data_IF_813425161033
#
_entry.id   IF_813425161033
#
_cell.length_a   1.000
_cell.length_b   1.000
_cell.length_c   1.000
_cell.angle_alpha   90.00
_cell.angle_beta   90.00
_cell.angle_gamma   90.00
#
_symmetry.space_group_name_H-M   'P 1'
#
loop_
_entity.id
_entity.type
_entity.pdbx_description
1 polymer ?
#
# COMPACT_ATOMS: atom_id res chain seq x y z
N UNK A 1 -12.30 -7.17 -7.16
CA UNK A 1 -11.16 -6.30 -6.16
C UNK A 1 -11.64 -5.25 -5.93
N UNK A 2 -11.72 -4.77 -4.44
CA UNK A 2 -12.63 -3.26 -4.01
C UNK A 2 -11.48 -2.61 -3.97
N UNK A 3 -11.58 -1.01 -4.44
CA UNK A 3 -10.85 0.07 -4.35
C UNK A 3 -11.66 1.42 -3.38
N UNK A 4 -10.99 1.57 -2.66
CA UNK A 4 -11.63 2.02 -1.40
C UNK A 4 -10.29 3.36 -1.44
N UNK A 5 -11.22 5.09 -1.45
CA UNK A 5 -10.15 5.93 -1.96
C UNK A 5 -10.17 5.86 0.35
N UNK A 6 -9.08 6.40 0.85
CA UNK A 6 -8.96 6.67 1.88
C UNK A 6 -9.09 8.49 2.75
N UNK A 7 -8.77 8.60 3.71
CA UNK A 7 -8.95 10.24 3.80
C UNK A 7 -8.23 11.46 2.66
N UNK A 8 -7.32 10.71 2.05
CA UNK A 8 -6.40 11.66 1.43
C UNK A 8 -6.99 10.41 -0.26
N UNK A 9 -7.46 11.04 -1.23
CA UNK A 9 -8.38 10.10 -1.95
C UNK A 9 -7.29 9.21 -3.16
N UNK A 10 -6.26 9.85 -3.02
CA UNK A 10 -5.05 9.32 -3.81
C UNK A 10 -4.88 8.64 -3.32
N UNK A 11 -4.65 8.07 -1.94
CA UNK A 11 -4.30 7.15 -1.26
C UNK A 11 -5.32 6.02 -1.35
N UNK A 12 -5.27 4.61 -1.90
CA UNK A 12 -6.11 3.57 -1.95
C UNK A 12 -5.97 2.55 -1.13
N UNK A 13 -6.71 2.11 -0.64
CA UNK A 13 -6.82 0.64 -0.08
C UNK A 13 -7.46 -0.77 -1.15
N UNK A 14 -6.66 -1.27 -1.50
CA UNK A 14 -6.85 -2.14 -2.45
C UNK A 14 -7.28 -3.64 -1.34
N UNK A 15 -8.65 -4.04 -1.63
CA UNK A 15 -8.89 -5.26 -0.95
C UNK A 15 -9.20 -6.86 -2.12
N UNK A 16 -8.33 -7.27 -2.45
CA UNK A 16 -8.27 -8.61 -3.09
C UNK A 16 -10.03 -9.48 -2.95
N UNK A 17 -10.32 -10.17 -3.70
CA UNK A 17 -11.37 -11.18 -3.93
C UNK A 17 -10.22 -12.39 -3.11
N UNK A 18 -11.15 -12.83 -2.28
CA UNK A 18 -10.19 -14.57 -2.33
C UNK A 18 -10.91 -15.60 -2.66
N UNK A 19 -10.43 -16.37 -2.94
CA UNK A 19 -11.20 -17.77 -3.65
C UNK A 19 -10.25 -18.83 -2.72
N UNK A 20 -11.06 -19.44 -1.55
CA UNK A 20 -10.69 -20.27 -0.54
C UNK A 20 -11.29 -21.21 -0.56
N UNK A 21 -10.63 -22.66 -0.20
CA UNK A 21 -10.78 -23.56 -0.28
C UNK A 21 -10.14 -24.80 0.55
N UNK A 22 -10.20 -25.67 1.37
CA UNK A 22 -9.42 -27.11 2.18
C UNK A 22 -7.98 -26.78 1.79
N UNK A 23 -7.21 -26.42 0.75
CA UNK A 23 -5.94 -25.89 0.52
C UNK A 23 -5.30 -25.16 0.60
N UNK A 24 -6.03 -23.88 1.18
CA UNK A 24 -5.90 -22.18 1.20
C UNK A 24 -6.47 -21.20 0.20
N UNK A 25 -6.28 -20.30 -0.24
CA UNK A 25 -6.52 -19.56 -0.69
C UNK A 25 -6.06 -18.90 -1.89
N UNK A 26 -6.86 -18.37 -3.12
CA UNK A 26 -6.42 -18.29 -4.60
C UNK A 26 -6.65 -16.36 -4.35
N UNK A 27 -5.74 -15.77 -4.52
CA UNK A 27 -6.13 -14.21 -4.71
C UNK A 27 -5.08 -13.85 -6.12
N UNK A 28 -5.62 -13.20 -7.13
CA UNK A 28 -5.02 -11.72 -7.66
C UNK A 28 -4.43 -11.21 -7.12
N UNK A 29 -3.33 -11.01 -6.51
CA UNK A 29 -2.34 -9.55 -6.01
C UNK A 29 -2.43 -8.63 -6.87
N UNK A 30 -2.46 -8.76 -8.25
CA UNK A 30 -2.43 -7.24 -9.17
C UNK A 30 -2.99 -8.18 -10.66
N UNK A 31 -3.57 -7.29 -10.92
CA UNK A 31 -4.34 -6.90 -12.61
C UNK A 31 -4.48 -5.73 -12.81
N UNK A 32 -3.41 -5.27 -13.76
CA UNK A 32 -3.48 -4.14 -14.71
C UNK A 32 -4.44 -3.06 -14.99
N UNK A 33 -6.04 -3.87 -15.61
CA UNK A 33 -7.17 -3.62 -15.84
C UNK A 33 -7.79 -3.37 -14.95
N UNK A 34 -7.74 -3.75 -13.95
CA UNK A 34 -8.84 -3.78 -12.39
C UNK A 34 -8.28 -2.76 -11.95
N UNK A 35 -7.01 -2.65 -11.83
CA UNK A 35 -6.34 -1.68 -11.16
C UNK A 35 -6.31 0.10 -11.68
N UNK A 36 -6.20 0.06 -13.03
CA UNK A 36 -6.26 1.38 -14.13
C UNK A 36 -7.78 1.58 -13.69
N UNK A 37 -8.67 0.74 -13.79
CA UNK A 37 -10.13 1.31 -13.67
C UNK A 37 -10.66 1.51 -11.97
N UNK A 38 -9.69 0.95 -11.19
CA UNK A 38 -9.54 1.08 -10.06
C UNK A 38 -9.11 2.67 -9.40
N UNK A 39 -8.00 3.32 -10.31
CA UNK A 39 -7.86 4.62 -10.50
C UNK A 39 -5.96 4.29 -9.82
N UNK A 40 -5.61 3.35 -10.10
CA UNK A 40 -4.25 2.84 -10.12
C UNK A 40 -3.75 2.38 -11.53
N UNK A 41 -3.01 4.14 -11.83
CA UNK A 41 -2.48 3.93 -13.78
C UNK A 41 -1.44 3.94 -13.77
N UNK A 42 -0.33 3.95 -12.59
CA UNK A 42 1.01 3.80 -12.76
C UNK A 42 1.67 2.21 -12.94
N UNK A 43 2.68 2.26 -13.83
CA UNK A 43 3.21 0.96 -14.23
C UNK A 43 4.52 0.64 -13.13
N UNK A 44 3.75 -0.26 -12.68
CA UNK A 44 5.35 -1.13 -11.09
C UNK A 44 6.38 -1.67 -12.17
N UNK A 45 7.54 -1.12 -11.89
CA UNK A 45 8.92 -1.40 -12.62
C UNK A 45 9.68 -2.44 -11.93
N UNK A 46 9.49 -2.65 -10.28
CA UNK A 46 10.21 -2.78 -9.67
C UNK A 46 9.29 -3.57 -8.79
N UNK A 47 9.61 -4.50 -7.87
CA UNK A 47 9.46 -5.60 -6.86
C UNK A 47 10.36 -5.25 -5.69
N UNK A 48 9.98 -5.05 -4.76
CA UNK A 48 10.75 -5.37 -2.70
C UNK A 48 10.16 -6.34 -2.50
N UNK A 49 10.94 -6.98 -1.55
CA UNK A 49 10.48 -7.84 -0.42
C UNK A 49 11.49 -7.69 0.38
N UNK A 50 10.61 -7.50 1.96
CA UNK A 50 11.70 -6.84 3.30
C UNK A 50 11.00 -8.12 4.55
N UNK A 51 11.68 -9.00 4.96
CA UNK A 51 11.28 -9.39 6.60
C UNK A 51 11.70 -8.22 7.55
N UNK A 52 11.22 -7.96 8.62
CA UNK A 52 11.39 -7.06 9.64
C UNK A 52 11.08 -7.50 11.30
N UNK A 53 11.52 -7.58 12.00
CA UNK A 53 10.70 -8.13 13.64
C UNK A 53 9.75 -7.36 14.19
N UNK A 54 9.52 -7.58 15.28
CA UNK A 54 8.18 -6.63 15.74
C UNK A 54 8.67 -5.43 16.45
N UNK A 55 7.76 -4.78 16.54
CA UNK A 55 8.37 -2.86 16.72
C UNK A 55 9.67 -2.55 15.71
N UNK A 56 10.04 -2.95 15.09
CA UNK A 56 10.62 -2.39 13.42
C UNK A 56 10.11 -1.36 12.86
N UNK A 57 10.46 -0.07 12.91
CA UNK A 57 9.96 1.69 11.79
C UNK A 57 10.86 1.41 10.98
N UNK A 58 10.28 1.46 9.54
CA UNK A 58 11.05 1.94 8.39
C UNK A 58 10.33 2.72 8.01
N UNK A 59 10.75 3.88 7.87
CA UNK A 59 10.20 5.67 6.99
C UNK A 59 10.48 6.38 8.18
N UNK A 60 10.20 7.75 7.76
CA UNK A 60 9.57 7.82 5.84
C UNK A 60 10.44 8.10 4.66
N UNK A 61 9.89 7.17 4.38
CA UNK A 61 11.18 7.51 2.83
C UNK A 61 10.27 8.08 1.42
N UNK A 62 10.84 8.87 0.64
CA UNK A 62 10.45 9.37 -0.63
C UNK A 62 11.59 9.50 -1.50
N UNK A 63 11.29 10.01 -2.89
CA UNK A 63 12.33 9.92 -3.82
C UNK A 63 11.87 11.37 -4.24
N UNK A 64 12.49 12.46 -4.69
CA UNK A 64 12.61 13.55 -4.80
C UNK A 64 12.64 13.37 -6.78
N UNK A 65 13.86 12.90 -7.17
CA UNK A 65 14.38 12.66 -8.09
C UNK A 65 13.78 11.18 -8.38
N UNK A 66 12.79 11.30 -9.49
CA UNK A 66 12.25 9.79 -10.64
C UNK A 66 11.24 9.55 -8.99
N UNK A 67 10.20 10.27 -8.60
CA UNK A 67 9.45 9.15 -7.68
C UNK A 67 8.49 8.38 -7.86
N UNK A 68 8.41 7.17 -7.19
CA UNK A 68 7.80 5.94 -7.56
C UNK A 68 6.49 6.46 -6.36
N UNK A 69 5.47 5.65 -7.04
CA UNK A 69 4.31 5.11 -6.45
C UNK A 69 4.84 3.99 -5.86
N UNK A 70 4.08 3.48 -4.74
CA UNK A 70 3.99 2.14 -4.44
C UNK A 70 3.12 1.24 -4.00
N UNK A 71 2.72 0.22 -3.99
CA UNK A 71 2.03 -1.09 -3.77
C UNK A 71 2.30 -1.69 -2.79
N UNK A 72 2.16 -1.78 -1.43
CA UNK A 72 2.29 -2.24 -0.46
C UNK A 72 1.31 -3.62 -0.21
N UNK A 73 2.03 -4.78 -0.08
CA UNK A 73 0.93 -5.78 0.97
C UNK A 73 2.02 -6.44 2.17
N UNK A 74 1.16 -6.85 2.99
CA UNK A 74 1.99 -8.30 3.93
C UNK A 74 2.40 -9.36 4.43
N UNK A 75 3.24 -10.17 3.64
CA UNK A 75 2.71 -11.41 3.63
C UNK A 75 2.43 -12.61 4.44
N UNK A 76 3.48 -12.00 5.82
CA UNK A 76 3.30 -12.63 6.83
C UNK A 76 3.18 -11.68 8.28
N UNK A 77 2.34 -12.02 9.38
CA UNK A 77 2.61 -11.30 10.86
C UNK A 77 1.22 -9.80 10.27
N UNK A 78 1.86 -8.48 10.24
CA UNK A 78 0.86 -7.07 10.62
C UNK A 78 1.68 -6.11 11.02
N UNK A 79 1.44 -5.20 9.56
CA UNK A 79 2.14 -3.79 10.17
C UNK A 79 1.21 -2.81 10.29
N UNK A 80 1.39 -1.68 10.39
CA UNK A 80 0.77 -0.46 10.39
C UNK A 80 1.42 0.26 8.94
N UNK A 81 1.17 0.95 8.34
CA UNK A 81 1.63 1.44 7.20
C UNK A 81 0.68 2.77 7.25
N UNK A 82 1.78 3.61 6.82
CA UNK A 82 1.33 5.15 6.70
C UNK A 82 1.74 5.55 4.99
N UNK A 83 0.88 6.47 4.82
CA UNK A 83 1.29 7.59 3.41
C UNK A 83 1.17 9.01 3.98
N UNK A 84 2.04 9.57 4.19
CA UNK A 84 2.08 10.96 4.03
C UNK A 84 2.31 12.31 2.58
N UNK A 85 1.16 12.92 2.58
CA UNK A 85 1.68 13.92 1.93
C UNK A 85 2.69 14.91 1.90
N UNK A 86 3.36 14.69 0.99
CA UNK A 86 4.80 15.62 0.77
C UNK A 86 4.77 16.77 -0.35
N UNK A 87 3.59 17.23 -0.80
CA UNK A 87 3.24 17.59 -1.88
C UNK A 87 3.13 19.13 -1.16
N UNK A 88 3.55 19.96 -1.86
CA UNK A 88 3.45 21.70 -1.19
C UNK A 88 2.30 22.10 -1.63
N UNK A 89 1.83 21.70 -2.87
CA UNK A 89 0.59 22.52 -3.85
C UNK A 89 -0.73 21.46 -3.32
N UNK A 90 -0.89 20.69 -2.53
CA UNK A 90 -1.66 19.77 -1.99
C UNK A 90 -2.69 20.69 -1.23
N UNK A 91 -3.73 20.20 -1.41
CA UNK A 91 -4.92 20.47 0.22
C UNK A 91 -4.92 19.69 0.81
N UNK A 92 -3.86 18.09 0.90
CA UNK A 92 -3.64 17.33 2.05
C UNK A 92 -2.28 17.57 2.51
N UNK A 93 -1.20 18.83 2.29
CA UNK A 93 0.14 19.05 2.38
C UNK A 93 0.39 18.34 3.76
N UNK A 94 0.92 17.42 4.65
CA UNK A 94 1.70 17.35 5.73
C UNK A 94 0.27 16.42 6.40
N UNK A 95 -0.72 15.77 6.01
CA UNK A 95 -1.79 14.86 6.68
C UNK A 95 -1.43 13.35 6.04
N UNK A 96 -2.08 12.72 6.36
CA UNK A 96 -1.54 11.39 6.20
C UNK A 96 -2.83 10.36 6.99
N UNK A 97 -2.41 9.49 6.13
CA UNK A 97 -3.24 8.01 6.15
C UNK A 97 -2.41 7.21 6.69
N UNK A 98 -3.23 6.14 7.28
CA UNK A 98 -2.53 4.33 8.04
C UNK A 98 -3.55 3.57 7.92
N UNK A 99 -3.00 2.54 7.90
CA UNK A 99 -4.23 0.92 7.13
C UNK A 99 -3.35 -0.20 7.55
N UNK A 100 -3.65 -0.93 8.38
CA UNK A 100 -3.08 -2.31 8.49
C UNK A 100 -3.36 -3.00 7.92
N UNK A 101 -2.27 -3.74 7.59
CA UNK A 101 -1.85 -4.59 6.65
C UNK A 101 -1.52 -6.08 7.15
N UNK A 102 -2.09 -6.98 6.73
CA UNK A 102 -2.01 -8.41 7.25
C UNK A 102 -2.01 -9.51 6.20
N UNK A 103 -1.13 -10.76 6.66
CA UNK A 103 -1.58 -11.64 6.03
C UNK A 103 -3.27 -12.21 6.13
N UNK A 104 -3.62 -11.78 7.76
CA UNK A 104 -5.04 -12.07 8.10
C UNK A 104 -5.87 -11.79 6.74
N UNK A 105 -5.68 -9.83 6.51
CA UNK A 105 -6.71 -9.25 5.50
C UNK A 105 -6.32 -9.45 4.26
N UNK A 106 -5.11 -9.94 3.97
CA UNK A 106 -4.69 -9.53 2.47
C UNK A 106 -4.71 -8.24 1.66
N UNK A 107 -5.02 -7.46 2.48
CA UNK A 107 -5.24 -5.72 2.12
C UNK A 107 -3.99 -5.26 1.56
N UNK A 108 -4.27 -4.18 0.45
CA UNK A 108 -2.90 -3.88 -0.48
C UNK A 108 -2.86 -2.09 0.03
N UNK A 109 -2.17 -1.38 0.23
CA UNK A 109 -1.87 -0.27 0.52
C UNK A 109 -1.36 0.46 -0.67
N UNK A 110 -2.09 1.38 -1.77
CA UNK A 110 -1.46 1.83 -3.11
C UNK A 110 -1.17 3.22 -2.99
N UNK A 111 0.21 3.50 -2.75
CA UNK A 111 0.75 5.00 -1.93
C UNK A 111 1.40 5.99 -3.44
N UNK A 112 0.88 6.76 -4.15
CA UNK A 112 1.07 7.29 -5.57
C UNK A 112 2.84 8.30 -5.12
N UNK A 113 3.20 8.69 -6.48
CA UNK A 113 4.03 9.13 -6.48
C UNK A 113 3.90 10.89 -5.89
N UNK A 114 4.96 11.12 -4.88
CA UNK A 114 4.70 12.54 -4.05
C UNK A 114 4.45 12.17 -2.76
N UNK A 115 4.37 11.21 -2.30
CA UNK A 115 4.17 10.44 -0.78
C UNK A 115 5.29 10.20 -0.47
N UNK A 116 5.96 10.60 1.44
CA UNK A 116 6.17 9.78 1.92
C UNK A 116 5.77 8.69 2.83
N UNK A 117 6.71 7.51 2.51
CA UNK A 117 5.94 6.14 3.35
C UNK A 117 7.04 5.45 4.46
N UNK A 118 6.46 4.54 4.95
CA UNK A 118 6.42 3.99 6.23
C UNK A 118 5.98 2.86 6.76
N UNK A 119 6.16 2.13 7.63
CA UNK A 119 5.57 1.40 8.26
C UNK A 119 5.82 0.19 9.62
N UNK A 120 5.42 0.20 10.30
CA UNK A 120 5.74 -0.06 11.85
C UNK A 120 5.32 -1.74 11.99
N UNK A 121 6.12 -2.48 12.66
CA UNK A 121 5.75 -4.22 12.42
C UNK A 121 4.94 -4.39 14.32
N UNK A 122 3.92 -4.98 13.81
CA UNK A 122 2.98 -4.96 15.15
C UNK A 122 2.96 -6.55 15.37
N UNK A 123 4.07 -7.42 14.84
CA UNK A 123 3.50 -8.70 14.76
C UNK A 123 5.39 -9.84 14.60
#
# INVERSE_FOLDING_TARGET
MEFIQTKISEVILVKPELIEDHRGFFMESYHIEKFTIGGIKCKFVQDNHAKSVQNTLRGLHFQVNFPQAKLLRCLKGKVFDVAVDIRKDSSTYGKWVGEILSDGNKHQLFIPAGFAHGYYVMS
#
